data_IF_885506063494
#
_entry.id   IF_885506063494
#
_cell.length_a   1.000
_cell.length_b   1.000
_cell.length_c   1.000
_cell.angle_alpha   90.00
_cell.angle_beta   90.00
_cell.angle_gamma   90.00
#
_symmetry.space_group_name_H-M   'P 1'
#
loop_
_entity.id
_entity.type
_entity.pdbx_description
1 polymer ?
#
# COMPACT_ATOMS: atom_id res chain seq x y z
N UNK A 1 23.80 1.17 -12.41
CA UNK A 1 22.66 0.67 -12.01
C UNK A 1 22.21 -0.77 -11.70
N UNK A 2 22.15 -1.19 -10.78
CA UNK A 2 21.90 -2.69 -10.22
C UNK A 2 20.43 -2.81 -10.44
N UNK A 3 20.01 -4.06 -11.36
CA UNK A 3 18.74 -4.67 -11.74
C UNK A 3 18.16 -5.20 -10.83
N UNK A 4 17.35 -5.11 -10.15
CA UNK A 4 16.48 -5.21 -8.85
C UNK A 4 14.94 -5.30 -9.43
N UNK A 5 14.21 -6.51 -9.07
CA UNK A 5 12.91 -6.46 -9.09
C UNK A 5 12.19 -5.34 -8.30
N UNK A 6 11.19 -4.61 -8.91
CA UNK A 6 10.48 -3.96 -8.94
C UNK A 6 9.51 -4.42 -7.89
N UNK A 7 9.01 -3.65 -6.78
CA UNK A 7 7.49 -4.44 -6.32
C UNK A 7 6.96 -2.64 -5.58
N UNK A 8 7.81 -1.72 -5.36
CA UNK A 8 6.61 -0.61 -5.30
C UNK A 8 7.48 0.71 -6.34
N UNK A 9 6.84 1.53 -6.91
CA UNK A 9 7.21 2.43 -7.03
C UNK A 9 6.26 3.77 -6.45
N UNK A 10 6.81 5.09 -6.60
CA UNK A 10 5.98 6.58 -5.99
C UNK A 10 6.58 7.58 -6.79
N UNK A 11 6.18 8.42 -7.04
CA UNK A 11 6.59 9.39 -7.95
C UNK A 11 5.92 10.90 -6.98
N UNK A 12 6.64 11.94 -6.91
CA UNK A 12 6.19 12.68 -6.35
C UNK A 12 7.81 13.98 -6.28
N UNK A 13 7.29 15.03 -6.41
CA UNK A 13 8.68 15.90 -6.72
C UNK A 13 9.14 16.03 -7.70
N UNK A 14 9.11 15.53 -9.11
CA UNK A 14 9.96 15.24 -9.79
C UNK A 14 10.86 14.41 -9.50
N UNK A 15 10.60 13.69 -8.59
CA UNK A 15 11.93 12.09 -8.73
C UNK A 15 10.79 11.13 -8.69
N UNK A 16 11.08 9.59 -9.19
CA UNK A 16 10.52 8.73 -9.17
C UNK A 16 11.93 7.65 -8.21
N UNK A 17 10.85 7.10 -7.05
CA UNK A 17 11.07 5.96 -5.89
C UNK A 17 10.76 4.43 -6.44
N UNK A 18 11.67 4.01 -6.81
CA UNK A 18 11.71 2.16 -6.75
C UNK A 18 11.65 1.52 -6.14
N UNK A 19 10.82 0.89 -4.97
CA UNK A 19 11.83 -0.01 -4.07
C UNK A 19 11.94 -1.35 -4.38
N UNK A 20 13.06 -1.75 -4.27
CA UNK A 20 13.36 -3.42 -4.80
C UNK A 20 13.56 -4.01 -3.93
N UNK A 21 14.74 -5.37 -4.66
CA UNK A 21 15.39 -6.26 -2.84
C UNK A 21 16.72 -4.95 -2.33
N UNK A 22 16.43 -4.75 -1.04
CA UNK A 22 17.68 -4.39 -0.80
C UNK A 22 18.23 -2.87 -1.03
N UNK A 23 18.07 -2.42 -2.31
CA UNK A 23 17.97 -1.12 -2.90
C UNK A 23 17.01 -0.11 -3.05
N UNK A 24 16.53 0.72 -3.05
CA UNK A 24 16.38 1.49 -3.53
C UNK A 24 16.77 2.44 -5.21
N UNK A 25 15.75 2.46 -6.26
CA UNK A 25 16.06 2.83 -7.36
C UNK A 25 15.57 4.36 -7.27
N UNK A 26 16.20 5.61 -7.79
CA UNK A 26 15.46 7.01 -7.20
C UNK A 26 16.14 7.17 -8.98
N UNK A 27 14.96 7.95 -9.39
CA UNK A 27 15.49 8.47 -11.03
C UNK A 27 15.02 10.05 -10.98
N UNK A 28 15.60 11.24 -10.80
CA UNK A 28 15.96 12.38 -11.32
C UNK A 28 15.38 12.68 -12.56
N UNK A 29 13.76 12.81 -12.87
CA UNK A 29 12.94 13.31 -14.14
C UNK A 29 14.09 15.00 -14.80
N UNK A 30 14.08 15.74 -13.87
CA UNK A 30 14.99 16.97 -14.43
C UNK A 30 16.10 16.92 -14.74
N UNK A 31 16.91 15.88 -14.36
CA UNK A 31 18.11 15.65 -14.58
C UNK A 31 18.72 14.62 -15.48
N UNK A 32 17.23 13.39 -15.20
CA UNK A 32 17.37 12.43 -16.24
C UNK A 32 18.62 11.62 -15.98
N UNK A 33 18.67 11.27 -14.49
CA UNK A 33 19.84 9.95 -14.27
C UNK A 33 18.98 9.48 -12.92
N UNK A 34 19.41 7.95 -12.59
CA UNK A 34 19.23 7.36 -12.08
C UNK A 34 20.20 6.90 -10.98
N UNK A 35 19.67 6.61 -9.59
CA UNK A 35 20.83 6.74 -8.45
C UNK A 35 20.24 5.49 -7.83
N UNK A 36 21.43 4.86 -6.98
CA UNK A 36 21.13 3.60 -6.05
C UNK A 36 21.23 3.88 -4.69
N UNK A 37 20.37 3.77 -3.64
CA UNK A 37 20.27 3.78 -2.76
C UNK A 37 20.35 2.45 -1.79
N UNK A 38 21.55 1.63 -0.89
CA UNK A 38 21.54 0.71 -0.75
C UNK A 38 21.42 1.19 1.41
N UNK A 39 22.09 -0.17 2.06
CA UNK A 39 21.77 0.06 3.48
C UNK A 39 22.80 1.24 3.99
N UNK A 40 23.64 1.26 3.35
CA UNK A 40 24.61 2.39 3.59
C UNK A 40 23.89 4.15 3.82
N UNK A 41 22.61 3.93 3.29
CA UNK A 41 21.65 5.04 3.18
C UNK A 41 20.24 5.08 3.57
N UNK A 42 20.44 3.72 4.98
CA UNK A 42 19.13 3.28 5.57
C UNK A 42 18.01 2.51 4.83
N UNK A 43 18.34 1.96 4.03
CA UNK A 43 17.41 1.27 3.05
C UNK A 43 17.32 -0.31 3.72
N UNK A 44 16.17 -0.60 4.38
CA UNK A 44 16.47 -2.10 4.62
C UNK A 44 16.60 -3.05 3.69
N UNK A 45 17.81 -4.15 4.74
CA UNK A 45 18.39 -5.37 3.93
C UNK A 45 17.20 -6.46 3.45
N UNK A 46 15.84 -6.00 3.56
CA UNK A 46 14.57 -6.74 3.09
C UNK A 46 13.79 -6.19 1.70
N UNK A 47 13.17 -7.53 1.08
CA UNK A 47 12.56 -6.32 -0.09
C UNK A 47 11.67 -5.10 0.44
N UNK A 48 11.36 -4.30 -0.72
CA UNK A 48 10.71 -3.13 0.26
C UNK A 48 9.76 -2.75 -0.59
N UNK A 49 8.59 -3.26 -0.06
CA UNK A 49 6.80 -3.83 0.06
C UNK A 49 6.22 -2.01 -1.02
N UNK A 50 6.36 -1.20 0.03
CA UNK A 50 5.74 0.25 -0.40
C UNK A 50 6.84 1.07 0.23
N UNK A 51 6.75 2.29 -0.66
CA UNK A 51 7.20 3.46 -0.84
C UNK A 51 6.13 4.87 -0.59
N UNK A 52 6.44 5.44 0.38
CA UNK A 52 5.61 6.60 0.28
C UNK A 52 6.14 7.92 0.76
N UNK A 53 6.29 8.99 -0.37
CA UNK A 53 7.21 9.94 0.13
C UNK A 53 6.21 11.61 0.00
N UNK A 54 6.48 11.91 1.12
CA UNK A 54 5.96 13.77 1.68
C UNK A 54 7.10 14.82 0.77
N UNK A 55 7.12 15.71 1.15
CA UNK A 55 8.07 17.00 0.37
C UNK A 55 9.73 16.44 0.94
N UNK A 56 9.43 16.24 2.10
CA UNK A 56 10.84 15.99 2.91
C UNK A 56 11.43 14.67 3.18
N UNK A 57 10.31 13.59 3.35
CA UNK A 57 11.06 12.20 3.79
C UNK A 57 10.22 11.22 3.10
N UNK A 58 11.00 10.22 2.56
CA UNK A 58 10.81 9.25 2.22
C UNK A 58 10.69 7.77 2.94
N UNK A 59 9.31 7.32 3.09
CA UNK A 59 8.78 6.08 4.07
C UNK A 59 8.98 5.02 3.05
N UNK A 60 9.69 3.88 3.80
CA UNK A 60 10.14 2.59 3.48
C UNK A 60 9.57 1.48 4.28
N UNK A 61 8.34 1.06 4.21
CA UNK A 61 7.92 -0.83 4.28
C UNK A 61 8.81 -1.49 3.27
N UNK A 62 8.88 -2.71 4.71
CA UNK A 62 9.94 -4.07 4.27
C UNK A 62 9.51 -4.86 4.86
N UNK A 63 10.01 -5.87 4.31
CA UNK A 63 9.82 -7.27 5.53
C UNK A 63 10.48 -7.43 6.84
N UNK A 64 11.33 -6.09 6.71
CA UNK A 64 12.23 -5.92 8.29
C UNK A 64 11.56 -5.19 8.95
N UNK A 65 10.38 -4.46 8.63
CA UNK A 65 9.87 -3.17 8.89
C UNK A 65 9.58 -2.30 8.57
N UNK A 66 9.87 -0.96 9.61
CA UNK A 66 9.79 0.48 8.92
C UNK A 66 11.21 1.16 8.78
N UNK A 67 11.11 2.31 7.97
CA UNK A 67 12.68 2.81 7.82
C UNK A 67 12.46 4.31 6.73
N UNK A 68 13.11 5.34 7.21
CA UNK A 68 12.63 6.63 7.03
C UNK A 68 13.97 7.24 6.19
N UNK A 69 13.71 8.13 5.24
CA UNK A 69 14.88 8.50 4.27
C UNK A 69 14.39 9.85 4.29
N UNK A 70 15.48 10.96 4.35
CA UNK A 70 15.42 12.73 4.26
C UNK A 70 15.43 12.61 3.09
N UNK A 71 14.36 13.23 1.95
CA UNK A 71 15.07 13.91 0.66
C UNK A 71 16.03 14.36 0.16
N UNK A 72 16.37 14.88 0.59
CA UNK A 72 17.38 15.94 0.29
C UNK A 72 18.91 15.38 0.26
N UNK A 73 18.96 14.57 1.56
CA UNK A 73 20.24 14.33 2.24
C UNK A 73 20.62 12.83 1.37
N UNK A 74 19.45 12.04 1.34
CA UNK A 74 19.08 10.66 1.22
C UNK A 74 19.67 10.14 2.22
N UNK A 75 19.38 10.50 3.19
CA UNK A 75 19.93 9.22 4.50
C UNK A 75 19.27 8.79 5.09
N UNK A 76 19.40 8.15 5.92
CA UNK A 76 18.24 7.51 7.42
C UNK A 76 17.96 8.61 7.73
N UNK A 77 16.73 8.91 8.44
CA UNK A 77 16.25 10.25 9.25
C UNK A 77 15.29 9.86 10.68
N UNK A 78 15.50 8.54 11.17
CA UNK A 78 14.79 7.86 12.04
C UNK A 78 14.28 8.65 13.30
N UNK A 79 12.85 8.38 13.38
CA UNK A 79 11.72 9.56 14.54
C UNK A 79 11.69 8.23 15.89
N UNK A 80 11.91 7.20 16.01
CA UNK A 80 12.08 6.15 16.86
C UNK A 80 10.57 5.25 16.70
N UNK A 81 10.40 5.40 16.05
CA UNK A 81 8.92 4.58 15.73
C UNK A 81 9.07 3.21 14.90
N UNK A 82 10.36 3.34 14.10
CA UNK A 82 10.97 2.34 13.69
C UNK A 82 11.22 1.09 14.04
N UNK A 83 11.43 1.33 15.86
CA UNK A 83 11.44 0.04 17.10
C UNK A 83 10.32 -0.62 16.98
N UNK A 84 9.51 0.01 16.94
CA UNK A 84 7.61 -0.66 17.04
C UNK A 84 7.65 -1.86 15.32
N UNK A 85 8.73 -1.85 14.78
CA UNK A 85 8.35 -2.45 13.11
C UNK A 85 9.19 -3.34 13.50
N UNK A 86 10.66 -3.28 14.01
CA UNK A 86 11.91 -4.14 13.96
C UNK A 86 11.76 -5.48 14.03
N UNK A 87 11.89 -6.47 12.66
CA UNK A 87 11.43 -7.41 11.74
C UNK A 87 10.05 -7.93 12.07
N UNK A 88 9.09 -7.02 11.47
CA UNK A 88 7.58 -6.68 11.78
C UNK A 88 7.27 -6.05 10.31
N UNK A 89 6.98 -7.35 9.45
CA UNK A 89 6.76 -6.67 7.98
C UNK A 89 6.12 -5.45 7.85
N UNK A 90 5.94 -4.52 7.31
CA UNK A 90 5.35 -3.49 7.26
C UNK A 90 4.92 -3.50 5.81
N UNK A 91 4.17 -3.97 4.88
CA UNK A 91 3.40 -3.74 3.64
C UNK A 91 2.94 -3.05 2.91
N UNK A 92 2.75 -1.66 3.53
CA UNK A 92 1.86 -0.65 3.13
C UNK A 92 1.86 0.50 3.92
N UNK A 93 1.87 1.64 3.24
CA UNK A 93 1.87 3.28 3.66
C UNK A 93 1.19 4.12 2.81
N UNK A 94 0.31 4.49 3.54
CA UNK A 94 -0.79 5.57 3.17
C UNK A 94 -0.99 6.61 3.19
N UNK A 95 -0.47 8.38 2.96
CA UNK A 95 -0.53 9.22 3.41
C UNK A 95 -2.15 10.08 3.46
N UNK A 96 -2.87 10.30 4.17
CA UNK A 96 -3.88 11.13 4.48
C UNK A 96 -3.65 12.58 5.09
N UNK A 97 -3.94 13.12 4.64
CA UNK A 97 -4.15 14.76 5.33
C UNK A 97 -2.83 14.58 6.03
N UNK A 98 -2.45 14.60 7.09
CA UNK A 98 -1.24 14.54 8.18
C UNK A 98 -0.85 13.32 8.95
N UNK A 99 -1.86 12.53 8.33
CA UNK A 99 -1.84 10.90 9.12
C UNK A 99 -0.85 9.89 7.89
N UNK A 100 0.26 9.23 8.39
CA UNK A 100 0.87 8.70 7.92
C UNK A 100 -0.24 6.91 8.19
N UNK A 101 -0.63 5.90 7.37
CA UNK A 101 -0.53 5.14 7.75
C UNK A 101 -0.32 4.01 7.08
N UNK A 102 -0.29 3.34 8.06
CA UNK A 102 1.14 1.57 8.47
C UNK A 102 0.36 0.91 8.30
N UNK A 103 0.42 0.28 7.37
CA UNK A 103 0.06 -1.42 6.80
C UNK A 103 1.19 -2.19 7.61
N UNK A 104 0.60 -2.92 8.52
CA UNK A 104 2.23 -4.08 9.21
C UNK A 104 1.06 -5.43 9.26
N UNK A 105 2.27 -6.69 9.38
CA UNK A 105 1.69 -7.45 10.43
C UNK A 105 1.14 -7.52 11.47
N UNK A 106 1.65 -6.80 12.00
CA UNK A 106 0.76 -6.62 13.56
C UNK A 106 -0.15 -5.81 13.43
N UNK A 107 -0.86 -4.67 12.65
CA UNK A 107 -1.64 -4.42 12.54
C UNK A 107 -1.69 -2.65 11.72
N UNK A 108 -2.69 -2.22 11.52
CA UNK A 108 -2.39 -0.92 11.45
C UNK A 108 -2.37 -0.09 12.64
N UNK A 109 -1.32 0.95 11.95
CA UNK A 109 -0.71 2.10 12.99
C UNK A 109 -0.95 3.33 12.20
N UNK A 110 -1.51 4.36 13.22
CA UNK A 110 -1.47 5.96 12.50
C UNK A 110 -0.65 6.93 13.11
N UNK A 111 0.67 7.16 12.63
CA UNK A 111 1.36 8.37 12.73
C UNK A 111 1.13 9.57 12.46
N UNK A 112 0.44 10.62 13.29
CA UNK A 112 0.01 11.98 13.06
C UNK A 112 2.01 12.88 12.79
N UNK A 113 2.01 13.41 11.43
CA UNK A 113 3.38 14.35 11.20
C UNK A 113 3.53 15.93 12.12
N UNK A 114 2.41 16.06 12.27
CA UNK A 114 2.28 17.57 12.77
C UNK A 114 2.52 17.68 14.10
N UNK A 115 1.85 16.43 14.77
CA UNK A 115 1.77 15.79 16.71
C UNK A 115 2.48 15.00 16.86
N UNK A 116 4.20 14.31 16.68
CA UNK A 116 4.21 13.25 16.53
C UNK A 116 4.19 11.95 17.37
N UNK A 117 2.75 11.47 17.03
CA UNK A 117 1.80 10.37 17.94
C UNK A 117 1.79 9.23 16.95
N UNK A 118 2.10 8.27 17.07
CA UNK A 118 1.61 6.86 16.89
C UNK A 118 0.56 6.36 17.52
N UNK A 119 -0.49 5.55 16.72
CA UNK A 119 -1.56 5.22 17.70
C UNK A 119 -1.93 4.05 16.77
N UNK A 120 -2.36 2.85 17.19
CA UNK A 120 -3.09 1.66 16.79
C UNK A 120 -4.24 1.97 15.97
N UNK A 121 -4.96 1.50 15.53
CA UNK A 121 -6.42 1.67 14.85
C UNK A 121 -7.02 1.04 16.26
N UNK A 122 -7.20 0.05 17.15
CA UNK A 122 -7.98 -0.07 17.83
C UNK A 122 -8.27 0.74 19.02
N UNK A 123 -7.45 1.98 19.16
CA UNK A 123 -6.85 3.19 19.76
C UNK A 123 -8.04 4.06 18.93
N UNK A 124 -8.57 3.84 17.97
CA UNK A 124 -8.95 5.13 16.74
C UNK A 124 -10.18 4.74 16.71
N UNK A 125 -10.95 5.69 17.21
CA UNK A 125 -12.62 5.78 16.88
C UNK A 125 -13.04 4.75 17.43
N UNK A 126 -14.61 4.12 17.08
CA UNK A 126 -15.44 3.15 17.36
C UNK A 126 -15.08 2.06 16.58
N UNK A 127 -15.17 0.82 17.28
CA UNK A 127 -15.29 -0.14 16.53
C UNK A 127 -16.54 -1.24 16.72
N UNK A 128 -17.22 -1.65 15.65
CA UNK A 128 -18.29 -2.12 15.50
C UNK A 128 -17.97 -3.77 15.68
N UNK A 129 -16.53 -4.01 15.61
CA UNK A 129 -15.98 -5.80 15.33
C UNK A 129 -15.51 -6.38 16.12
N UNK A 130 -15.41 -7.31 16.62
CA UNK A 130 -14.76 -8.10 17.99
C UNK A 130 -13.06 -8.21 17.64
N UNK A 131 -12.88 -8.76 16.21
CA UNK A 131 -11.57 -9.28 15.74
C UNK A 131 -10.55 -8.71 15.48
N UNK A 132 -9.00 -8.89 15.49
CA UNK A 132 -8.30 -7.77 15.47
C UNK A 132 -7.77 -7.59 14.11
N UNK A 133 -7.33 -6.12 13.93
CA UNK A 133 -7.15 -5.79 12.49
C UNK A 133 -5.44 -6.26 12.48
N UNK A 134 -5.25 -7.43 11.79
CA UNK A 134 -3.65 -8.28 11.47
C UNK A 134 -3.60 -8.76 10.39
N UNK A 135 -2.46 -9.01 10.15
CA UNK A 135 -1.53 -9.20 8.42
C UNK A 135 -2.14 -7.97 7.34
N UNK A 136 -2.11 -6.76 7.62
CA UNK A 136 -2.98 -5.50 6.66
C UNK A 136 -1.85 -5.69 5.54
N UNK A 137 -2.51 -6.15 4.10
CA UNK A 137 -1.48 -5.97 3.17
C UNK A 137 -1.55 -4.93 2.41
N UNK A 138 -3.35 -4.03 2.28
CA UNK A 138 -3.27 -3.43 1.88
C UNK A 138 -4.08 -2.15 2.45
N UNK A 139 -3.94 -0.77 2.09
CA UNK A 139 -4.26 0.57 2.44
C UNK A 139 -4.88 1.12 1.58
N UNK A 140 -5.91 1.73 1.60
CA UNK A 140 -6.22 2.58 0.28
C UNK A 140 -7.14 4.37 0.93
N UNK A 141 -7.08 5.28 0.33
CA UNK A 141 -8.14 6.33 1.10
C UNK A 141 -8.69 6.27 -0.52
N UNK A 142 -10.32 6.57 0.08
CA UNK A 142 -11.03 7.28 -1.06
C UNK A 142 -12.06 8.15 -0.41
N UNK A 143 -12.29 8.95 -1.05
CA UNK A 143 -13.44 9.90 -0.22
C UNK A 143 -13.73 10.33 1.51
N UNK A 144 -12.56 10.56 1.85
CA UNK A 144 -12.73 10.41 3.36
C UNK A 144 -13.15 8.80 3.87
N UNK A 145 -12.57 8.13 3.56
CA UNK A 145 -12.76 6.35 3.94
C UNK A 145 -11.72 6.05 3.60
N UNK A 146 -10.89 5.23 4.65
CA UNK A 146 -9.79 4.26 4.61
C UNK A 146 -10.15 3.34 4.46
N UNK A 147 -9.69 2.44 3.29
CA UNK A 147 -10.06 0.91 3.58
C UNK A 147 -8.84 0.30 3.82
N UNK A 148 -8.40 -1.08 4.58
CA UNK A 148 -7.88 -1.93 4.82
C UNK A 148 -8.35 -3.34 4.40
N UNK A 149 -7.43 -3.75 3.42
CA UNK A 149 -7.51 -5.36 3.51
C UNK A 149 -6.65 -5.94 4.40
N UNK A 150 -6.77 -7.17 5.50
CA UNK A 150 -7.07 -7.70 6.59
C UNK A 150 -6.78 -9.17 6.65
N UNK A 151 -6.18 -9.86 7.09
CA UNK A 151 -6.80 -11.49 7.37
C UNK A 151 -8.60 -11.40 7.73
N UNK A 152 -9.29 -11.00 8.13
CA UNK A 152 -10.49 -11.23 8.49
C UNK A 152 -11.33 -10.65 6.85
N UNK A 153 -10.75 -9.28 6.04
CA UNK A 153 -11.56 -9.32 5.27
C UNK A 153 -10.98 -7.71 4.88
N UNK A 154 -11.79 -6.99 4.43
CA UNK A 154 -11.94 -5.80 4.29
C UNK A 154 -12.79 -5.04 4.94
N UNK A 155 -11.82 -4.04 6.14
CA UNK A 155 -12.49 -3.29 6.68
C UNK A 155 -12.47 -1.85 6.21
N UNK A 156 -13.31 -0.77 6.55
CA UNK A 156 -13.08 0.82 6.58
C UNK A 156 -12.97 1.61 7.66
N UNK A 157 -12.45 2.83 7.40
CA UNK A 157 -12.55 3.75 8.67
C UNK A 157 -13.37 5.42 8.05
N UNK A 158 -14.44 5.47 8.84
CA UNK A 158 -14.70 6.78 8.05
C UNK A 158 -14.07 7.47 9.02
N UNK A 159 -13.15 8.61 8.01
CA UNK A 159 -12.37 9.87 9.24
C UNK A 159 -13.31 10.72 9.87
N UNK A 160 -14.51 11.11 8.83
CA UNK A 160 -15.27 12.11 9.58
C UNK A 160 -16.03 11.78 11.04
N UNK A 161 -16.95 10.10 10.86
CA UNK A 161 -18.08 9.55 11.82
C UNK A 161 -16.66 8.79 12.84
N UNK A 162 -15.35 8.64 12.45
CA UNK A 162 -14.38 7.95 13.06
C UNK A 162 -14.79 6.61 13.92
N UNK A 163 -15.23 5.83 12.88
CA UNK A 163 -15.76 4.56 12.99
C UNK A 163 -15.61 3.53 11.93
N UNK A 164 -15.20 2.10 12.81
CA UNK A 164 -14.42 1.28 11.87
C UNK A 164 -15.67 0.30 12.09
N UNK A 165 -15.49 -0.23 10.67
CA UNK A 165 -16.88 -1.19 9.83
C UNK A 165 -15.94 -2.56 9.03
N UNK A 166 -16.25 -3.42 9.71
CA UNK A 166 -15.60 -4.61 8.16
C UNK A 166 -17.20 -4.64 7.71
N UNK A 167 -16.60 -4.38 6.12
CA UNK A 167 -17.54 -4.06 4.93
C UNK A 167 -18.26 -5.55 4.26
N UNK A 168 -16.72 -6.28 4.28
CA UNK A 168 -16.53 -7.82 3.07
C UNK A 168 -15.78 -9.05 3.97
N UNK A 169 -16.62 -10.11 4.61
CA UNK A 169 -15.46 -10.89 5.27
C UNK A 169 -14.22 -11.41 4.04
N UNK A 170 -13.12 -12.15 4.13
CA UNK A 170 -12.34 -12.53 3.17
C UNK A 170 -13.21 -13.75 2.19
N UNK A 171 -13.90 -14.65 2.96
CA UNK A 171 -14.69 -15.18 1.90
C UNK A 171 -15.60 -15.19 0.79
N UNK A 172 -15.75 -13.50 1.04
CA UNK A 172 -16.64 -12.81 -0.41
C UNK A 172 -15.40 -12.78 -1.68
N UNK A 173 -14.15 -12.87 -1.31
CA UNK A 173 -13.11 -13.16 -2.58
C UNK A 173 -12.54 -14.48 -2.10
N UNK A 174 -12.87 -15.25 -1.85
CA UNK A 174 -12.29 -16.79 -1.48
C UNK A 174 -11.12 -16.99 -0.75
N UNK A 175 -10.41 -15.66 0.06
CA UNK A 175 -9.27 -15.80 1.15
C UNK A 175 -8.36 -15.62 0.45
N UNK A 176 -8.22 -15.12 -1.07
CA UNK A 176 -7.04 -14.74 -2.07
C UNK A 176 -6.09 -14.25 -1.48
N UNK A 177 -4.91 -13.98 -1.50
CA UNK A 177 -3.45 -13.33 -1.17
C UNK A 177 -4.08 -11.90 -2.13
N UNK A 178 -4.50 -10.60 -1.30
CA UNK A 178 -4.15 -9.43 -1.82
C UNK A 178 -2.94 -8.88 -1.74
N UNK A 179 -2.63 -8.68 -2.82
CA UNK A 179 -0.98 -7.64 -3.08
C UNK A 179 -0.88 -6.13 -3.59
N UNK A 180 -2.82 -5.55 -3.62
CA UNK A 180 -2.85 -4.33 -4.17
C UNK A 180 -4.50 -4.51 -4.08
N UNK A 181 -4.78 -2.72 -3.86
CA UNK A 181 -5.73 -2.45 -3.89
C UNK A 181 -6.28 -1.03 -4.38
N UNK A 182 -7.00 -1.01 -5.20
CA UNK A 182 -8.32 0.18 -5.20
C UNK A 182 -9.10 0.32 -5.57
N UNK A 183 -9.75 1.71 -5.57
CA UNK A 183 -11.32 2.21 -5.12
C UNK A 183 -11.96 2.97 -5.91
N UNK A 184 -13.08 3.36 -6.03
CA UNK A 184 -14.08 4.13 -6.59
C UNK A 184 -15.27 4.09 -5.76
N UNK A 185 -15.80 5.01 -6.56
CA UNK A 185 -17.43 5.28 -5.84
C UNK A 185 -18.56 4.06 -6.23
N UNK A 186 -18.45 2.80 -6.50
CA UNK A 186 -18.72 2.01 -6.72
C UNK A 186 -18.02 0.54 -6.45
N UNK A 187 -17.17 0.74 -6.86
CA UNK A 187 -16.19 -0.55 -6.63
C UNK A 187 -14.96 -0.57 -5.78
N UNK A 188 -14.69 -1.81 -5.47
CA UNK A 188 -12.95 -1.82 -4.61
C UNK A 188 -12.78 -2.88 -5.54
N UNK A 189 -11.18 -2.88 -6.43
CA UNK A 189 -10.87 -3.81 -6.56
C UNK A 189 -9.44 -4.36 -5.92
N UNK A 190 -9.25 -5.62 -6.13
CA UNK A 190 -8.42 -6.15 -5.08
C UNK A 190 -7.54 -6.53 -6.23
N UNK A 191 -6.17 -6.83 -6.41
CA UNK A 191 -5.09 -7.28 -7.19
C UNK A 191 -5.05 -9.07 -6.33
N UNK A 192 -4.82 -9.84 -6.53
CA UNK A 192 -4.76 -11.34 -6.57
C UNK A 192 -3.63 -11.76 -6.98
N UNK A 193 -3.41 -13.26 -6.30
CA UNK A 193 -2.07 -14.00 -6.74
C UNK A 193 -2.68 -14.53 -8.24
N UNK A 194 -3.68 -14.48 -9.05
CA UNK A 194 -3.97 -15.00 -10.13
C UNK A 194 -5.28 -13.98 -10.52
N UNK A 195 -5.00 -12.83 -10.80
CA UNK A 195 -5.57 -11.82 -11.38
C UNK A 195 -6.22 -10.72 -10.62
N UNK A 196 -7.32 -10.09 -10.73
CA UNK A 196 -8.15 -9.45 -9.77
C UNK A 196 -9.59 -9.54 -9.79
N UNK A 197 -9.76 -9.44 -8.72
CA UNK A 197 -11.13 -9.10 -7.90
C UNK A 197 -12.15 -7.90 -8.19
N UNK A 198 -13.20 -7.99 -8.50
CA UNK A 198 -13.95 -6.42 -8.48
C UNK A 198 -15.00 -6.68 -7.48
N UNK A 199 -15.25 -5.96 -6.80
CA UNK A 199 -16.55 -6.22 -5.79
C UNK A 199 -17.24 -5.20 -5.84
N UNK A 200 -18.59 -4.92 -6.08
CA UNK A 200 -19.49 -4.01 -5.64
C UNK A 200 -19.87 -3.49 -4.41
N UNK A 201 -19.56 -2.49 -3.99
CA UNK A 201 -19.69 -2.01 -2.46
C UNK A 201 -20.87 -1.94 -2.38
N UNK A 202 -21.75 -2.05 -3.05
CA UNK A 202 -23.01 -2.08 -2.17
C UNK A 202 -24.22 -2.95 -2.07
N UNK A 203 -23.43 -4.03 -3.35
CA UNK A 203 -23.90 -5.71 -3.10
C UNK A 203 -23.49 -6.75 -2.53
N UNK A 204 -21.91 -6.46 -2.68
CA UNK A 204 -21.04 -7.14 -2.53
C UNK A 204 -20.55 -8.39 -3.72
N UNK A 205 -21.32 -7.69 -4.85
CA UNK A 205 -21.55 -8.86 -6.00
C UNK A 205 -19.69 -8.78 -6.08
N UNK A 206 -19.21 -9.71 -6.28
CA UNK A 206 -17.84 -10.43 -6.80
C UNK A 206 -17.80 -10.50 -8.10
N UNK A 207 -16.84 -9.62 -9.12
CA UNK A 207 -16.62 -10.38 -10.69
C UNK A 207 -15.28 -10.59 -10.58
N UNK A 208 -14.51 -12.15 -10.68
CA UNK A 208 -13.07 -12.26 -11.00
C UNK A 208 -12.52 -12.23 -12.33
N UNK A 209 -11.78 -12.07 -12.58
CA UNK A 209 -10.77 -11.66 -13.99
C UNK A 209 -9.47 -12.31 -14.06
N UNK A 210 -9.46 -13.82 -13.84
CA UNK A 210 -8.16 -14.65 -13.61
C UNK A 210 -7.76 -15.20 -15.20
N UNK A 211 -7.20 -14.07 -16.14
CA UNK A 211 -7.15 -14.62 -17.29
C UNK A 211 -5.17 -14.48 -16.74
N UNK A 212 -4.89 -16.01 -17.74
CA UNK A 212 -3.49 -16.48 -17.72
C UNK A 212 -2.62 -15.06 -18.27
N UNK A 213 -3.06 -14.19 -18.96
CA UNK A 213 -2.10 -13.47 -18.86
C UNK A 213 -1.76 -11.58 -18.00
N UNK A 214 -2.81 -11.93 -17.28
CA UNK A 214 -2.69 -11.10 -15.94
C UNK A 214 -2.03 -11.29 -14.82
N UNK A 215 -1.83 -12.67 -14.62
CA UNK A 215 -1.21 -13.47 -13.30
C UNK A 215 -1.39 -12.73 -12.04
N UNK A 216 -0.19 -12.99 -11.36
CA UNK A 216 -0.25 -11.90 -10.12
C UNK A 216 -0.56 -10.73 -10.44
N UNK A 217 -1.32 -9.63 -9.30
CA UNK A 217 -1.05 -8.29 -9.58
C UNK A 217 -0.77 -7.67 -8.26
N UNK A 218 0.57 -7.44 -8.71
CA UNK A 218 1.33 -6.65 -7.49
C UNK A 218 0.66 -5.06 -7.12
N UNK A 219 0.66 -4.34 -8.34
CA UNK A 219 0.22 -2.39 -8.17
C UNK A 219 -0.94 -2.89 -8.88
N UNK A 220 -1.93 -1.73 -8.95
CA UNK A 220 -2.81 -1.32 -9.24
C UNK A 220 -3.12 0.03 -9.54
N UNK A 221 -3.39 1.10 -10.48
CA UNK A 221 -3.88 2.34 -10.59
C UNK A 221 -5.24 2.63 -11.79
N UNK A 222 -6.35 2.86 -11.11
CA UNK A 222 -7.39 3.55 -11.36
C UNK A 222 -7.47 4.66 -12.31
N UNK A 223 -7.56 4.57 -13.75
CA UNK A 223 -7.84 5.91 -14.65
C UNK A 223 -9.28 5.63 -15.10
N UNK A 224 -10.56 6.32 -14.30
CA UNK A 224 -12.01 6.34 -14.61
C UNK A 224 -12.14 4.24 -14.99
N UNK A 225 -12.18 3.93 -16.37
CA UNK A 225 -12.65 2.89 -16.58
C UNK A 225 -11.65 1.95 -17.47
N UNK A 226 -10.55 2.57 -16.86
CA UNK A 226 -9.12 1.50 -17.22
C UNK A 226 -8.37 1.01 -15.27
N UNK A 227 -7.87 -0.23 -15.91
CA UNK A 227 -7.13 -0.36 -14.74
C UNK A 227 -5.57 -0.62 -15.55
N UNK A 228 -4.45 0.03 -14.67
CA UNK A 228 -3.16 -0.69 -15.35
C UNK A 228 -3.08 -0.97 -13.92
N UNK A 229 -2.34 -2.29 -14.63
CA UNK A 229 -1.96 -3.64 -13.49
C UNK A 229 -0.05 -3.57 -13.75
N UNK A 230 0.50 -3.39 -12.94
CA UNK A 230 1.62 -3.98 -12.40
C UNK A 230 1.49 -5.54 -12.45
N UNK A 231 1.77 -6.25 -13.35
CA UNK A 231 1.23 -7.59 -12.96
C UNK A 231 3.06 -8.56 -13.01
N UNK A 232 2.86 -9.73 -12.42
CA UNK A 232 3.82 -10.85 -13.06
C UNK A 232 4.00 -10.82 -14.40
N UNK A 233 3.16 -10.80 -15.18
CA UNK A 233 3.30 -10.61 -16.72
C UNK A 233 3.40 -9.62 -17.62
N UNK A 234 4.00 -8.50 -16.89
CA UNK A 234 4.20 -7.18 -17.57
C UNK A 234 3.49 -6.04 -17.25
N UNK A 235 3.25 -5.11 -17.86
CA UNK A 235 2.48 -4.15 -17.62
C UNK A 235 0.99 -4.56 -18.44
N UNK A 236 -0.29 -4.66 -17.93
CA UNK A 236 -1.50 -4.56 -18.33
C UNK A 236 -2.18 -3.54 -18.41
N UNK A 237 -2.82 -3.58 -19.43
CA UNK A 237 -4.20 -2.67 -19.48
C UNK A 237 -5.77 -2.64 -19.69
N UNK A 238 -6.22 -2.76 -18.74
CA UNK A 238 -7.27 -3.90 -18.38
C UNK A 238 -8.59 -2.34 -18.34
N UNK A 239 -9.45 -2.73 -19.49
CA UNK A 239 -10.80 -1.91 -19.22
C UNK A 239 -12.20 -2.82 -18.65
N UNK A 240 -12.26 -2.60 -17.49
CA UNK A 240 -13.38 -3.30 -16.82
C UNK A 240 -14.58 -3.44 -16.94
N UNK A 241 -14.96 -2.88 -17.51
CA UNK A 241 -16.83 -2.25 -17.70
C UNK A 241 -16.55 -3.18 -19.44
N UNK A 242 -15.54 -3.64 -19.94
CA UNK A 242 -16.30 -4.40 -21.08
C UNK A 242 -16.57 -6.02 -20.45
N UNK A 243 -17.37 -6.25 -20.11
CA UNK A 243 -18.09 -7.60 -20.22
C UNK A 243 -18.00 -7.73 -21.53
N UNK A 244 -16.97 -9.52 -21.65
CA UNK A 244 -17.26 -10.47 -22.50
C UNK A 244 -19.09 -10.91 -22.79
#
# INVERSE_FOLDING_TARGET
>A
MNPTPVYSIHVSDGELWAGGKEIILVYDMKDDYWRTLGEERGVPSGVIWDVHGDSSYIWIASSVGLRRIERVTQRESPIGIENLFFNIPVYDIEGVDDDIWIGSRSGVFVFNQQNPQIRQAKDIGRKDFPELLNRITAIKEFERVVYVVCEMGIAKFDLKERVWELIFPSSIYHAKTVYSLTVNQKHIFLGTENGLVRINKKTGFTREYSFPFIGQVNAMNLDGKTLWLGSSQGLVKFKWKRDL
#
